data_IF_035901948796
#
_entry.id   IF_035901948796
#
_cell.length_a   1.000
_cell.length_b   1.000
_cell.length_c   1.000
_cell.angle_alpha   90.00
_cell.angle_beta   90.00
_cell.angle_gamma   90.00
#
_symmetry.space_group_name_H-M   'P 1'
#
loop_
_entity.id
_entity.type
_entity.pdbx_description
1 polymer ?
#
# COMPACT_ATOMS: atom_id res chain seq x y z
N UNK A 1 1.34 49.86 -36.86
CA UNK A 1 1.86 48.88 -35.99
C UNK A 1 0.88 48.40 -35.25
N UNK A 2 0.09 47.50 -35.36
CA UNK A 2 -0.37 46.26 -34.76
C UNK A 2 -0.06 45.13 -33.38
N UNK A 3 -0.46 45.41 -32.74
CA UNK A 3 0.57 44.43 -31.55
C UNK A 3 -0.43 43.06 -31.44
N UNK A 4 -0.39 42.18 -31.63
CA UNK A 4 -1.23 40.75 -31.13
C UNK A 4 -0.29 40.56 -30.04
N UNK A 5 -1.60 39.77 -29.13
CA UNK A 5 -1.37 39.58 -27.82
C UNK A 5 -1.87 37.90 -27.98
N UNK A 6 -0.75 37.45 -27.73
CA UNK A 6 -0.87 35.87 -27.65
C UNK A 6 -1.26 35.20 -26.32
N UNK A 7 -2.29 34.62 -25.67
CA UNK A 7 -2.47 33.43 -24.55
C UNK A 7 -1.95 32.41 -25.04
N UNK A 8 -0.83 31.93 -24.11
CA UNK A 8 -0.60 30.29 -24.33
C UNK A 8 -1.30 29.15 -23.01
N UNK A 9 -1.74 28.90 -23.47
CA UNK A 9 -2.56 27.76 -22.25
C UNK A 9 -1.82 26.84 -22.06
N UNK A 10 -1.52 26.23 -20.85
CA UNK A 10 -0.70 25.34 -20.45
C UNK A 10 -1.33 24.22 -20.01
N UNK A 11 -1.64 22.81 -20.61
CA UNK A 11 -2.14 21.77 -20.83
C UNK A 11 -1.35 21.10 -19.72
N UNK A 12 -2.06 19.90 -19.07
CA UNK A 12 -0.94 18.88 -18.23
C UNK A 12 -0.96 17.74 -19.45
N UNK A 13 0.63 17.14 -19.04
CA UNK A 13 1.63 15.77 -20.88
C UNK A 13 0.53 14.92 -19.60
N UNK A 14 -0.09 14.18 -20.50
CA UNK A 14 -0.67 12.57 -20.23
C UNK A 14 0.22 11.87 -21.37
N UNK A 15 1.06 11.15 -20.35
CA UNK A 15 2.36 9.40 -21.57
C UNK A 15 1.80 9.18 -21.72
N UNK A 16 2.85 9.27 -23.37
CA UNK A 16 2.03 8.14 -24.76
C UNK A 16 2.04 6.63 -24.27
N UNK A 17 1.40 5.30 -24.83
CA UNK A 17 1.42 4.91 -26.39
C UNK A 17 2.25 3.80 -26.32
N UNK A 18 2.97 2.98 -26.73
CA UNK A 18 2.22 2.07 -27.93
C UNK A 18 1.81 0.45 -27.52
N UNK A 19 1.13 -0.05 -28.96
CA UNK A 19 0.40 -1.27 -29.06
C UNK A 19 1.46 -2.27 -29.61
N UNK A 20 1.06 -3.24 -29.52
CA UNK A 20 1.24 -4.77 -30.78
C UNK A 20 0.60 -5.77 -30.97
N UNK A 21 0.12 -6.31 -32.11
CA UNK A 21 -1.08 -6.89 -33.08
C UNK A 21 -0.85 -8.40 -32.47
N UNK A 22 -2.01 -9.32 -32.37
CA UNK A 22 -2.38 -10.42 -32.33
C UNK A 22 -1.80 -11.79 -32.77
N UNK A 23 -1.53 -12.87 -32.08
CA UNK A 23 -1.99 -14.32 -32.76
C UNK A 23 -2.69 -15.14 -31.65
N UNK A 24 -3.61 -16.17 -31.95
CA UNK A 24 -4.61 -16.30 -31.15
C UNK A 24 -4.41 -17.84 -30.26
N UNK A 25 -5.53 -18.51 -29.55
CA UNK A 25 -5.50 -19.52 -28.52
C UNK A 25 -5.34 -20.82 -28.65
N UNK A 26 -4.62 -21.19 -27.27
CA UNK A 26 -5.43 -22.38 -26.85
C UNK A 26 -4.24 -22.53 -25.74
N UNK A 27 -4.94 -23.38 -24.48
CA UNK A 27 -4.98 -23.98 -23.35
C UNK A 27 -4.43 -23.36 -22.20
N UNK A 28 -5.11 -23.90 -21.11
CA UNK A 28 -5.40 -23.75 -19.94
C UNK A 28 -4.09 -24.10 -18.81
N UNK A 29 -4.00 -23.67 -17.71
CA UNK A 29 -3.02 -24.20 -16.88
C UNK A 29 -1.27 -23.69 -16.68
N UNK A 30 -1.43 -21.97 -17.30
CA UNK A 30 0.22 -21.95 -16.74
C UNK A 30 0.12 -20.47 -17.03
N UNK A 31 -1.18 -19.45 -16.98
CA UNK A 31 -1.14 -18.23 -17.56
C UNK A 31 -0.44 -17.17 -15.49
N UNK A 32 0.28 -17.11 -15.70
CA UNK A 32 1.11 -15.80 -14.62
C UNK A 32 2.08 -15.60 -15.30
N UNK A 33 1.88 -14.21 -15.52
CA UNK A 33 2.89 -13.29 -16.18
C UNK A 33 2.18 -11.78 -16.56
N UNK A 34 2.13 -10.69 -15.89
CA UNK A 34 3.00 -9.16 -15.79
C UNK A 34 2.86 -8.53 -14.59
N UNK A 35 3.06 -9.11 -13.28
CA UNK A 35 3.68 -8.70 -12.25
C UNK A 35 4.31 -9.55 -11.53
N UNK A 36 5.11 -9.63 -11.27
CA UNK A 36 6.10 -10.90 -10.48
C UNK A 36 5.24 -11.01 -9.05
N UNK A 37 3.88 -11.05 -8.43
CA UNK A 37 3.91 -11.47 -7.68
C UNK A 37 3.30 -13.38 -7.35
N UNK A 38 4.07 -13.71 -8.35
CA UNK A 38 3.82 -15.30 -8.32
C UNK A 38 5.01 -15.64 -7.42
N UNK A 39 4.16 -15.62 -5.79
CA UNK A 39 4.48 -15.88 -4.36
C UNK A 39 3.63 -17.69 -4.41
N UNK A 40 5.37 -18.59 -4.04
CA UNK A 40 4.35 -19.13 -3.18
C UNK A 40 4.39 -19.10 -1.86
N UNK A 41 3.12 -19.10 -0.90
CA UNK A 41 3.07 -19.20 0.34
C UNK A 41 3.87 -19.66 1.62
N UNK A 42 5.01 -20.39 0.69
CA UNK A 42 5.91 -20.89 1.66
C UNK A 42 7.47 -19.98 1.50
N UNK A 43 7.50 -19.35 0.78
CA UNK A 43 8.01 -17.86 0.33
C UNK A 43 7.90 -16.90 1.75
N UNK A 44 7.13 -16.71 2.02
CA UNK A 44 6.25 -14.94 2.98
C UNK A 44 7.27 -15.63 4.07
N UNK A 45 8.12 -14.24 4.52
CA UNK A 45 8.49 -14.14 6.09
C UNK A 45 7.41 -14.84 6.97
N UNK A 46 7.63 -16.11 7.75
CA UNK A 46 6.81 -15.73 8.74
C UNK A 46 5.53 -16.71 8.72
N UNK A 47 5.45 -17.23 7.51
CA UNK A 47 3.95 -17.91 6.53
C UNK A 47 5.11 -19.58 6.78
N UNK A 48 6.04 -20.24 6.70
CA UNK A 48 6.20 -21.32 7.02
C UNK A 48 5.89 -21.85 8.27
N UNK A 49 5.25 -23.13 8.51
CA UNK A 49 4.77 -24.05 9.32
C UNK A 49 6.38 -24.30 10.53
N UNK A 50 6.76 -23.17 11.15
CA UNK A 50 8.10 -23.64 12.38
C UNK A 50 7.55 -24.84 13.16
N UNK A 51 8.44 -25.93 13.36
CA UNK A 51 8.89 -26.20 14.38
C UNK A 51 8.46 -25.43 16.04
N UNK A 52 7.96 -25.18 16.95
CA UNK A 52 8.14 -24.70 18.25
C UNK A 52 9.18 -24.51 18.68
N UNK A 53 10.51 -23.57 18.16
CA UNK A 53 11.52 -23.51 18.85
C UNK A 53 11.55 -21.93 19.36
N UNK A 54 10.85 -21.69 20.79
CA UNK A 54 10.77 -19.87 21.40
C UNK A 54 11.99 -19.86 21.21
N UNK A 55 12.71 -18.83 20.23
CA UNK A 55 14.10 -18.27 20.39
C UNK A 55 13.20 -17.00 20.87
N UNK A 56 13.51 -16.91 22.42
CA UNK A 56 13.11 -15.67 22.79
C UNK A 56 13.99 -14.25 21.92
N UNK A 57 13.20 -13.54 21.50
CA UNK A 57 13.65 -12.32 21.05
C UNK A 57 14.09 -11.21 22.15
N UNK A 58 15.19 -10.76 21.74
CA UNK A 58 15.70 -9.87 23.05
C UNK A 58 14.90 -8.94 23.77
N UNK A 59 14.46 -9.11 24.77
CA UNK A 59 14.17 -7.61 25.69
C UNK A 59 14.62 -6.16 24.86
N UNK A 60 13.13 -5.52 24.35
CA UNK A 60 13.99 -3.83 24.21
C UNK A 60 12.38 -3.30 24.70
N UNK A 61 12.67 -3.00 26.08
CA UNK A 61 11.51 -1.70 26.63
C UNK A 61 10.61 -1.46 26.18
N UNK A 62 9.48 -2.44 26.57
CA UNK A 62 7.90 -2.39 26.81
C UNK A 62 7.61 -1.88 27.90
N UNK A 63 6.91 -0.99 28.07
CA UNK A 63 6.32 -0.38 29.00
C UNK A 63 5.09 -1.18 30.03
N UNK A 64 5.64 -1.26 31.61
CA UNK A 64 4.76 -2.00 32.03
C UNK A 64 3.78 -1.67 32.54
N UNK A 65 2.34 -1.85 32.36
CA UNK A 65 1.29 -1.29 33.09
C UNK A 65 0.93 -2.08 33.91
N UNK A 66 0.48 -1.59 35.21
CA UNK A 66 -0.13 -2.52 36.15
C UNK A 66 -1.59 -1.86 36.17
N UNK A 67 -2.22 -2.71 36.44
CA UNK A 67 -3.79 -2.26 36.43
C UNK A 67 -4.46 -3.28 38.12
N UNK A 68 -5.18 -2.35 38.91
CA UNK A 68 -6.12 -2.81 40.05
C UNK A 68 -7.27 -2.45 40.10
N UNK A 69 -8.22 -2.60 40.87
CA UNK A 69 -9.56 -2.05 40.94
C UNK A 69 -9.90 -2.13 42.39
N UNK A 70 -10.07 -0.51 42.59
CA UNK A 70 -10.32 0.08 44.21
C UNK A 70 -11.20 -0.02 45.04
N UNK A 71 -11.49 -0.51 45.88
CA UNK A 71 -12.59 -0.89 47.08
C UNK A 71 -14.09 -0.16 46.76
N UNK A 72 -14.34 0.89 45.64
CA UNK A 72 -15.42 1.78 45.00
C UNK A 72 -15.49 1.19 43.74
N UNK A 73 -15.20 -0.10 43.39
CA UNK A 73 -15.09 -0.60 42.03
C UNK A 73 -14.24 0.60 41.07
N UNK A 74 -14.00 1.64 41.29
CA UNK A 74 -12.62 1.91 40.10
C UNK A 74 -11.52 1.57 39.78
N UNK A 75 -11.46 1.02 38.51
CA UNK A 75 -10.05 0.41 37.82
C UNK A 75 -8.96 2.14 37.25
N UNK A 76 -7.63 1.54 37.96
CA UNK A 76 -6.37 2.29 38.02
C UNK A 76 -5.96 1.78 37.28
N UNK A 77 -5.02 2.34 36.22
CA UNK A 77 -3.60 1.98 35.94
C UNK A 77 -2.52 2.98 36.39
N UNK A 78 -1.09 2.16 35.96
CA UNK A 78 0.02 2.97 36.46
C UNK A 78 1.27 2.06 35.87
N UNK A 79 2.04 3.28 35.18
CA UNK A 79 3.34 2.20 34.64
C UNK A 79 4.66 2.65 35.66
N UNK A 80 4.48 2.74 36.77
CA UNK A 80 5.02 2.57 37.87
C UNK A 80 5.05 1.40 38.66
N UNK A 81 6.21 0.68 38.75
CA UNK A 81 6.13 -0.63 39.30
C UNK A 81 5.97 -0.77 41.20
N UNK A 82 6.24 0.31 41.39
CA UNK A 82 6.06 0.38 43.14
C UNK A 82 4.57 0.85 43.24
N UNK A 83 3.92 1.65 42.57
CA UNK A 83 2.62 1.21 42.75
C UNK A 83 2.15 0.70 42.30
N UNK A 84 2.25 -0.30 41.24
CA UNK A 84 1.90 -1.11 40.94
C UNK A 84 1.51 -2.55 41.92
N UNK A 85 2.88 -2.78 42.92
CA UNK A 85 2.95 -3.93 44.30
C UNK A 85 2.35 -2.68 45.27
N UNK A 86 2.74 -2.07 45.42
CA UNK A 86 1.51 -1.09 46.89
C UNK A 86 -0.13 -1.59 47.31
N UNK A 87 -0.40 -1.84 45.98
CA UNK A 87 -1.99 -1.32 45.58
C UNK A 87 -2.66 -3.33 45.17
N UNK A 88 -1.48 -3.72 44.91
CA UNK A 88 -1.60 -5.49 44.64
C UNK A 88 -2.25 -5.73 43.05
N UNK A 89 -1.82 -4.73 42.28
CA UNK A 89 -2.39 -4.91 40.77
C UNK A 89 -1.54 -5.47 40.14
N UNK A 90 -2.53 -6.39 39.34
CA UNK A 90 -2.29 -7.22 37.81
C UNK A 90 -0.97 -6.80 36.89
N UNK A 91 -0.16 -7.22 36.56
CA UNK A 91 0.77 -6.87 35.75
C UNK A 91 -0.17 -6.69 34.41
N UNK A 92 -0.27 -5.88 34.28
CA UNK A 92 -1.32 -5.78 32.71
C UNK A 92 -0.09 -6.33 31.80
N UNK A 93 0.16 -7.19 31.04
CA UNK A 93 0.59 -7.33 29.77
C UNK A 93 0.43 -6.70 28.61
N UNK A 94 0.44 -5.68 28.41
CA UNK A 94 0.12 -4.78 27.56
C UNK A 94 1.04 -5.28 26.66
N UNK A 95 1.39 -5.74 25.72
CA UNK A 95 1.89 -5.70 24.51
C UNK A 95 1.42 -4.61 23.59
N UNK A 96 1.93 -3.71 23.55
CA UNK A 96 1.66 -3.21 22.41
C UNK A 96 2.60 -3.68 21.45
N UNK A 97 1.41 -3.97 20.52
CA UNK A 97 2.01 -4.88 19.12
C UNK A 97 2.71 -3.47 18.51
N UNK A 98 3.95 -3.09 18.76
CA UNK A 98 4.37 -2.01 18.60
C UNK A 98 4.81 -2.50 17.09
N UNK A 99 4.03 -1.93 16.04
CA UNK A 99 4.33 -1.69 14.48
C UNK A 99 5.71 -2.05 14.43
N UNK A 100 6.43 -2.87 14.15
CA UNK A 100 8.08 -2.52 13.93
C UNK A 100 7.89 -2.56 12.07
N UNK A 101 8.54 -1.54 11.92
CA UNK A 101 8.93 -0.96 10.88
C UNK A 101 10.08 -0.61 10.15
N UNK A 102 10.89 -1.05 9.58
CA UNK A 102 12.44 -0.74 9.18
C UNK A 102 12.26 -0.28 7.43
N UNK A 103 12.86 1.08 7.51
CA UNK A 103 13.52 1.41 6.18
C UNK A 103 14.81 1.18 5.91
N UNK A 104 15.22 0.82 4.48
CA UNK A 104 16.57 0.47 4.03
C UNK A 104 16.41 0.94 2.54
N UNK A 105 17.47 2.38 2.64
CA UNK A 105 17.34 3.21 1.07
C UNK A 105 18.50 2.66 0.69
N UNK A 106 18.87 1.88 -0.50
CA UNK A 106 20.44 1.45 -1.02
C UNK A 106 20.56 2.38 -2.43
N UNK A 107 21.44 2.94 -2.97
CA UNK A 107 21.41 3.18 -4.48
C UNK A 107 22.60 1.92 -4.99
N UNK A 108 22.49 2.14 -6.41
CA UNK A 108 23.38 1.05 -6.82
C UNK A 108 24.97 2.07 -7.53
N UNK A 109 25.78 2.69 -6.62
CA UNK A 109 26.65 3.43 -7.04
C UNK A 109 27.15 4.09 -5.53
N UNK A 110 26.11 3.91 -4.93
CA UNK A 110 26.16 4.43 -2.88
C UNK A 110 26.09 5.60 -3.19
N UNK A 111 25.47 6.61 -4.41
CA UNK A 111 25.08 8.01 -4.12
C UNK A 111 23.60 8.53 -4.43
N UNK A 112 23.20 9.64 -3.85
CA UNK A 112 21.88 10.14 -3.80
C UNK A 112 21.69 11.17 -4.61
N UNK A 113 20.94 11.46 -5.48
CA UNK A 113 20.38 13.12 -5.75
C UNK A 113 20.60 13.79 -4.44
N UNK A 114 19.99 15.17 -4.56
CA UNK A 114 20.25 16.21 -3.22
C UNK A 114 18.76 15.67 -2.53
N UNK A 115 18.43 15.95 -1.55
CA UNK A 115 17.55 15.60 -0.92
C UNK A 115 16.62 14.16 -1.43
N UNK A 116 16.67 13.72 -2.01
CA UNK A 116 15.97 12.06 -2.78
C UNK A 116 15.45 11.26 -1.36
N UNK A 117 17.06 11.01 -0.80
CA UNK A 117 16.71 9.88 0.33
C UNK A 117 15.94 10.37 1.23
N UNK A 118 16.32 11.65 1.81
CA UNK A 118 15.32 12.11 2.84
C UNK A 118 13.81 11.99 2.52
N UNK A 119 13.50 12.64 1.60
CA UNK A 119 12.03 13.02 1.29
C UNK A 119 11.27 11.94 0.57
N UNK A 120 11.70 10.75 0.39
CA UNK A 120 11.07 9.19 0.11
C UNK A 120 11.58 8.72 1.19
N UNK A 121 12.40 9.20 2.40
CA UNK A 121 12.36 8.04 3.77
C UNK A 121 10.93 8.72 4.63
N UNK A 122 11.07 10.34 4.59
CA UNK A 122 9.79 10.94 4.90
C UNK A 122 9.01 10.15 4.47
N UNK A 123 8.02 10.38 3.34
CA UNK A 123 7.33 9.91 2.92
C UNK A 123 6.88 8.49 3.28
N UNK A 124 7.62 7.29 2.85
CA UNK A 124 7.69 5.98 3.57
C UNK A 124 7.22 5.79 4.67
N UNK A 125 8.10 6.26 5.71
CA UNK A 125 7.57 6.70 7.08
C UNK A 125 6.72 6.94 7.29
N UNK A 126 5.74 7.89 6.69
CA UNK A 126 4.65 8.81 7.03
C UNK A 126 3.43 7.81 6.40
N UNK A 127 3.24 6.71 5.50
CA UNK A 127 2.56 5.87 5.03
C UNK A 127 2.85 4.99 6.15
N UNK A 128 3.60 4.06 6.66
CA UNK A 128 3.67 3.45 7.64
C UNK A 128 2.81 3.91 8.70
N UNK A 129 3.42 4.69 8.75
CA UNK A 129 2.43 5.64 10.03
C UNK A 129 0.46 5.55 9.95
N UNK A 130 0.62 6.24 9.27
CA UNK A 130 -0.70 5.90 8.54
C UNK A 130 -1.20 4.52 7.95
N UNK A 131 -0.70 3.85 8.15
CA UNK A 131 -0.99 2.18 7.81
C UNK A 131 -1.06 1.76 9.48
N UNK A 132 0.02 2.33 10.21
CA UNK A 132 -0.80 2.10 11.90
C UNK A 132 -1.71 2.42 12.46
N UNK A 133 -2.37 3.10 11.76
CA UNK A 133 -3.98 4.22 12.10
C UNK A 133 -4.86 3.17 12.02
N UNK A 134 -4.72 2.21 10.92
CA UNK A 134 -5.47 1.16 10.43
C UNK A 134 -5.54 -0.16 10.46
N UNK A 135 -4.03 -0.31 11.26
CA UNK A 135 -4.08 -1.74 11.76
C UNK A 135 -4.65 -2.15 12.81
N UNK A 136 -5.06 -3.46 12.59
CA UNK A 136 -5.43 -4.05 14.64
C UNK A 136 -3.84 -3.45 15.92
N UNK A 137 -4.40 -3.75 17.10
CA UNK A 137 -3.72 -3.73 17.76
C UNK A 137 -2.53 -4.46 18.04
N UNK A 138 -3.03 -5.76 17.56
CA UNK A 138 -2.25 -7.08 17.40
C UNK A 138 -2.10 -7.87 16.18
N UNK A 139 -0.81 -9.01 16.32
CA UNK A 139 -1.36 -9.80 15.37
C UNK A 139 -0.24 -9.06 14.05
N UNK A 140 0.17 -7.75 13.84
CA UNK A 140 0.93 -7.36 13.12
C UNK A 140 2.12 -7.43 12.61
N UNK A 141 2.70 -8.10 11.50
CA UNK A 141 3.69 -9.02 11.23
C UNK A 141 5.02 -7.66 11.19
N UNK A 142 6.29 -7.29 11.55
CA UNK A 142 7.03 -7.08 11.01
C UNK A 142 7.36 -6.68 9.50
N UNK A 143 7.81 -5.19 9.19
CA UNK A 143 8.13 -5.51 8.04
C UNK A 143 9.30 -4.58 7.74
N UNK A 144 9.97 -4.96 6.92
CA UNK A 144 11.24 -4.21 6.15
C UNK A 144 11.29 -3.88 4.83
N UNK A 145 11.33 -2.37 4.46
CA UNK A 145 10.99 -2.15 3.22
C UNK A 145 12.35 -1.77 2.72
N UNK A 146 13.28 -3.17 1.97
CA UNK A 146 14.32 -2.65 1.21
C UNK A 146 13.84 -2.02 -0.10
N UNK A 147 14.54 -0.82 -0.31
CA UNK A 147 14.14 0.37 -1.57
C UNK A 147 15.83 0.60 -2.22
N UNK A 148 15.58 0.02 -3.42
CA UNK A 148 17.43 0.24 -4.27
C UNK A 148 17.09 1.18 -5.27
N UNK A 149 17.70 2.72 -5.37
CA UNK A 149 17.56 3.63 -6.53
C UNK A 149 18.47 3.31 -7.47
N UNK A 150 18.63 3.22 -8.70
CA UNK A 150 19.52 2.49 -9.44
C UNK A 150 19.62 3.96 -10.73
N UNK A 151 20.78 4.51 -10.07
CA UNK A 151 21.26 6.15 -10.90
C UNK A 151 20.89 6.47 -12.25
N UNK A 152 20.95 5.18 -13.26
CA UNK A 152 21.33 5.56 -14.35
C UNK A 152 20.37 4.45 -15.06
N UNK A 153 20.12 4.48 -15.83
CA UNK A 153 18.86 3.53 -16.96
C UNK A 153 19.38 2.12 -17.30
N UNK A 154 21.19 2.15 -17.37
CA UNK A 154 22.15 0.82 -17.53
C UNK A 154 21.37 -0.11 -16.27
N UNK A 155 22.37 0.64 -15.33
CA UNK A 155 22.08 0.23 -14.21
C UNK A 155 20.87 -0.71 -13.65
N UNK A 156 20.06 0.27 -13.96
CA UNK A 156 17.99 -0.37 -13.91
C UNK A 156 18.01 -1.55 -14.05
N UNK A 157 18.44 -1.31 -15.44
CA UNK A 157 18.76 -2.70 -16.30
C UNK A 157 18.97 -4.20 -16.46
N UNK A 158 19.92 -3.87 -15.40
CA UNK A 158 21.06 -4.37 -14.86
C UNK A 158 20.12 -5.35 -13.68
N UNK A 159 19.70 -4.76 -13.18
CA UNK A 159 18.94 -5.08 -11.80
C UNK A 159 17.33 -5.48 -12.45
N UNK A 160 16.73 -5.45 -13.35
CA UNK A 160 15.82 -5.74 -13.97
C UNK A 160 15.98 -7.64 -14.75
N UNK A 161 16.97 -7.42 -15.57
CA UNK A 161 17.54 -8.20 -15.63
C UNK A 161 17.79 -9.91 -15.31
N UNK A 162 18.22 -9.10 -13.98
CA UNK A 162 19.20 -10.19 -12.66
C UNK A 162 17.86 -10.89 -11.97
N UNK A 163 17.18 -9.62 -11.52
CA UNK A 163 15.67 -10.04 -10.75
C UNK A 163 14.44 -10.02 -11.29
N UNK A 164 13.89 -9.31 -12.54
CA UNK A 164 12.67 -9.72 -12.63
C UNK A 164 12.83 -9.30 -14.97
N UNK A 165 13.28 -10.38 -14.97
CA UNK A 165 13.55 -11.10 -16.58
C UNK A 165 12.44 -10.69 -17.53
N UNK A 166 11.13 -11.13 -16.82
CA UNK A 166 9.77 -11.73 -17.72
C UNK A 166 9.17 -9.98 -17.97
N UNK A 167 9.94 -8.84 -16.71
CA UNK A 167 9.16 -7.35 -16.63
C UNK A 167 9.03 -6.56 -17.97
N UNK A 168 8.17 -6.13 -18.45
CA UNK A 168 8.43 -5.43 -19.83
C UNK A 168 8.94 -3.66 -19.58
N UNK A 169 8.98 -2.85 -20.06
CA UNK A 169 9.44 -1.59 -19.54
C UNK A 169 8.43 -1.01 -18.71
N UNK A 170 9.63 -0.60 -17.53
CA UNK A 170 8.97 0.03 -16.25
C UNK A 170 9.77 0.81 -15.74
N UNK A 171 9.00 1.79 -14.75
CA UNK A 171 10.16 2.87 -13.84
C UNK A 171 10.46 1.94 -12.43
N UNK A 172 9.64 1.22 -11.75
CA UNK A 172 10.28 0.21 -10.67
C UNK A 172 9.52 -0.62 -11.01
N UNK A 173 10.14 -1.96 -9.88
CA UNK A 173 9.88 -3.11 -9.69
C UNK A 173 9.75 -3.62 -8.54
N UNK A 174 9.11 -4.24 -7.78
CA UNK A 174 9.23 -5.01 -6.26
C UNK A 174 9.02 -6.55 -7.23
N UNK A 175 10.00 -7.35 -6.49
CA UNK A 175 10.60 -8.70 -6.16
C UNK A 175 10.22 -9.51 -5.00
N UNK A 176 9.11 -9.88 -4.97
CA UNK A 176 8.45 -10.11 -3.29
C UNK A 176 9.16 -11.01 -2.18
N UNK A 177 9.66 -12.59 -3.27
CA UNK A 177 10.73 -13.14 -2.47
C UNK A 177 12.09 -12.97 -2.12
N UNK A 178 12.94 -12.10 -2.83
CA UNK A 178 13.50 -11.21 -2.48
C UNK A 178 13.74 -10.06 -1.52
N UNK A 179 12.35 -10.11 -1.06
CA UNK A 179 12.36 -8.58 -0.52
C UNK A 179 12.85 -7.21 -1.44
N UNK A 180 13.01 -7.13 -2.72
CA UNK A 180 13.67 -5.97 -3.23
C UNK A 180 12.82 -5.13 -4.25
N UNK A 181 12.79 -3.49 -3.60
CA UNK A 181 11.90 -2.49 -4.72
C UNK A 181 13.00 -1.92 -5.48
N UNK A 182 13.42 -1.87 -6.98
CA UNK A 182 14.11 -0.88 -7.51
C UNK A 182 13.42 -0.11 -8.19
N UNK A 183 14.30 0.82 -8.49
CA UNK A 183 13.30 2.07 -9.05
C UNK A 183 14.56 2.92 -10.05
N UNK A 184 14.03 3.51 -10.80
CA UNK A 184 15.13 3.79 -12.21
C UNK A 184 14.85 5.50 -11.54
N UNK A 185 16.12 5.93 -11.21
CA UNK A 185 16.15 7.88 -11.59
C UNK A 185 15.92 8.49 -12.60
N UNK A 186 15.11 8.90 -13.07
CA UNK A 186 14.90 9.72 -14.24
C UNK A 186 14.83 11.08 -13.84
N UNK A 187 13.95 12.06 -12.86
CA UNK A 187 14.45 13.04 -12.04
C UNK A 187 13.81 12.52 -10.81
N UNK A 188 13.62 13.79 -9.90
CA UNK A 188 13.37 13.85 -8.45
C UNK A 188 12.03 13.29 -8.38
N UNK A 189 10.83 14.06 -8.98
CA UNK A 189 9.35 13.48 -8.58
C UNK A 189 9.11 12.25 -9.64
N UNK A 190 9.91 11.80 -10.16
CA UNK A 190 9.24 10.50 -10.95
C UNK A 190 10.03 9.70 -9.92
N UNK A 191 11.41 9.75 -9.60
CA UNK A 191 11.73 8.56 -8.21
C UNK A 191 11.21 8.80 -7.13
N UNK A 192 10.58 9.78 -6.98
CA UNK A 192 9.86 10.18 -5.50
C UNK A 192 8.73 9.41 -5.59
N UNK A 193 7.65 9.67 -6.53
CA UNK A 193 6.68 9.03 -6.61
C UNK A 193 6.67 7.09 -6.72
N UNK A 194 7.75 6.87 -7.73
CA UNK A 194 8.02 5.65 -7.81
C UNK A 194 8.44 4.81 -6.55
N UNK A 195 9.17 5.47 -5.92
CA UNK A 195 10.03 4.88 -4.41
C UNK A 195 9.01 4.33 -3.35
N UNK A 196 7.55 5.41 -3.22
CA UNK A 196 6.68 4.99 -2.39
C UNK A 196 5.64 3.99 -3.58
N UNK A 197 5.55 4.02 -4.67
CA UNK A 197 4.70 2.87 -4.91
C UNK A 197 5.22 1.72 -4.95
N UNK A 198 6.49 1.06 -5.04
CA UNK A 198 7.12 0.07 -5.15
C UNK A 198 7.34 -0.15 -2.97
N UNK A 199 7.67 0.76 -2.67
CA UNK A 199 7.52 0.64 -1.34
C UNK A 199 6.03 0.23 -0.66
N UNK A 200 4.97 0.61 -1.15
CA UNK A 200 3.89 0.01 -0.89
C UNK A 200 3.72 -1.40 -1.22
N UNK A 201 4.31 -1.68 -2.05
CA UNK A 201 4.25 -3.40 -2.04
C UNK A 201 4.83 -3.95 -1.38
N UNK A 202 5.99 -3.60 -0.87
CA UNK A 202 6.78 -4.62 -0.44
C UNK A 202 6.24 -4.05 1.30
N UNK A 203 5.44 -2.80 2.02
CA UNK A 203 4.69 -3.09 3.01
C UNK A 203 3.32 -3.85 2.85
N UNK A 204 2.65 -4.03 1.54
CA UNK A 204 1.60 -4.69 1.46
C UNK A 204 1.69 -6.39 1.68
N UNK A 205 3.02 -6.85 1.08
CA UNK A 205 3.16 -8.17 0.98
C UNK A 205 3.98 -8.81 2.37
N UNK A 206 4.33 -7.36 3.16
CA UNK A 206 4.98 -8.18 4.28
C UNK A 206 3.96 -8.08 5.49
N UNK A 207 2.49 -7.53 5.14
CA UNK A 207 2.01 -7.19 6.07
C UNK A 207 0.35 -8.47 5.82
N UNK A 208 -0.08 -8.21 4.56
CA UNK A 208 -0.87 -8.96 4.50
C UNK A 208 -0.83 -10.06 3.28
N UNK A 209 0.37 -10.61 2.87
CA UNK A 209 0.82 -11.84 2.41
C UNK A 209 0.31 -11.45 0.80
N UNK A 210 -0.48 -12.79 0.84
CA UNK A 210 -1.28 -12.20 -0.76
C UNK A 210 -2.86 -11.56 -0.46
N UNK A 211 -2.83 -10.41 -1.50
CA UNK A 211 -3.74 -9.19 -1.85
C UNK A 211 -4.23 -9.73 -3.26
N UNK A 212 -5.30 -9.01 -2.92
CA UNK A 212 -6.44 -8.67 -4.49
C UNK A 212 -5.53 -7.66 -5.25
N UNK A 213 -5.36 -7.43 -6.43
CA UNK A 213 -4.72 -6.86 -7.26
C UNK A 213 -5.52 -5.37 -6.97
N UNK A 214 -6.60 -5.06 -6.97
CA UNK A 214 -7.03 -3.94 -7.19
C UNK A 214 -6.54 -3.14 -5.75
N UNK A 215 -6.55 -3.72 -4.65
CA UNK A 215 -5.99 -3.32 -3.43
C UNK A 215 -4.75 -2.81 -3.22
N UNK A 216 -3.65 -4.00 -3.84
CA UNK A 216 -2.34 -3.79 -4.29
C UNK A 216 -2.20 -2.36 -4.70
N UNK A 217 -2.16 -2.63 -5.66
CA UNK A 217 -2.27 -1.30 -7.08
C UNK A 217 -2.89 -0.49 -6.38
N UNK A 218 -4.01 -0.09 -5.89
CA UNK A 218 -4.83 1.09 -5.14
C UNK A 218 -4.25 1.54 -4.15
N UNK A 219 -3.53 1.12 -3.52
CA UNK A 219 -2.53 1.36 -2.22
C UNK A 219 -1.63 1.81 -3.04
N UNK A 220 -0.71 1.37 -3.49
CA UNK A 220 0.05 2.00 -4.30
C UNK A 220 0.01 3.39 -5.20
N UNK A 221 -0.98 3.30 -6.26
CA UNK A 221 -0.66 4.57 -6.83
C UNK A 221 -1.62 5.57 -5.56
N UNK A 222 -2.57 5.08 -4.31
CA UNK A 222 -2.93 6.28 -3.55
C UNK A 222 -1.65 6.88 -3.09
N UNK A 223 -0.81 6.43 -2.31
CA UNK A 223 0.38 6.96 -1.88
C UNK A 223 1.62 7.25 -2.43
N UNK A 224 1.70 6.94 -3.97
CA UNK A 224 2.60 7.29 -4.85
C UNK A 224 2.20 8.99 -4.86
N UNK A 225 1.33 9.49 -4.75
CA UNK A 225 1.10 10.95 -4.89
C UNK A 225 1.60 11.58 -3.76
N UNK A 226 1.74 11.37 -2.71
CA UNK A 226 2.04 11.60 -1.22
C UNK A 226 3.25 12.74 -1.37
N UNK A 227 3.18 14.11 -1.05
CA UNK A 227 3.53 15.48 -0.75
C UNK A 227 3.77 15.29 0.50
N UNK A 228 5.32 15.53 0.73
CA UNK A 228 5.45 16.17 2.31
C UNK A 228 5.31 17.71 2.38
N UNK A 229 4.97 18.10 3.65
CA UNK A 229 4.74 19.83 3.85
C UNK A 229 5.16 19.11 5.24
N UNK A 230 6.42 19.63 5.62
CA UNK A 230 6.89 19.18 7.06
C UNK A 230 6.89 17.75 7.63
N UNK A 231 6.45 17.50 9.18
CA UNK A 231 5.74 16.86 10.13
C UNK A 231 4.30 15.90 8.57
N UNK A 232 3.53 17.05 8.34
CA UNK A 232 2.70 16.68 7.79
C UNK A 232 2.38 16.22 6.06
N UNK A 233 0.99 15.03 5.42
CA UNK A 233 1.45 15.00 4.21
C UNK A 233 0.13 15.09 3.80
N UNK A 234 0.58 15.56 2.81
CA UNK A 234 -0.91 15.72 1.51
C UNK A 234 -0.50 14.83 0.21
N UNK A 235 -2.07 14.25 -0.01
CA UNK A 235 -2.43 13.41 -0.79
C UNK A 235 -3.27 14.34 -2.15
N UNK A 236 -2.67 14.83 -2.96
CA UNK A 236 -3.71 15.25 -4.24
C UNK A 236 -4.41 14.68 -5.07
N UNK A 237 -5.43 14.87 -4.93
CA UNK A 237 -6.69 14.44 -5.80
C UNK A 237 -6.50 14.77 -6.99
N UNK A 238 -6.19 13.80 -7.89
CA UNK A 238 -6.30 13.58 -9.45
C UNK A 238 -7.76 13.91 -9.77
N UNK A 239 -7.57 14.40 -11.27
CA UNK A 239 -9.36 14.86 -11.36
C UNK A 239 -9.67 13.71 -12.29
N UNK A 240 -10.60 12.55 -11.18
CA UNK A 240 -10.97 11.79 -11.69
C UNK A 240 -12.16 11.73 -12.62
N UNK A 241 -13.09 12.51 -12.25
CA UNK A 241 -14.03 12.94 -13.01
C UNK A 241 -13.73 12.81 -14.94
N UNK A 242 -12.49 13.40 -15.22
CA UNK A 242 -11.72 13.46 -16.80
C UNK A 242 -11.26 11.96 -16.49
N UNK A 243 -10.80 11.09 -16.35
CA UNK A 243 -9.79 10.11 -16.00
C UNK A 243 -10.93 9.10 -16.39
N UNK A 244 -12.36 9.14 -15.67
CA UNK A 244 -13.55 8.00 -15.10
C UNK A 244 -14.18 8.55 -16.16
N UNK A 245 -14.19 9.52 -17.13
CA UNK A 245 -15.51 10.13 -17.68
C UNK A 245 -16.26 8.79 -18.93
N UNK A 246 -17.54 8.53 -18.52
CA UNK A 246 -17.60 7.94 -19.59
C UNK A 246 -17.48 6.20 -19.11
N UNK A 247 -16.52 6.26 -17.81
CA UNK A 247 -16.61 5.02 -17.37
C UNK A 247 -17.49 4.54 -16.45
N UNK A 248 -18.32 3.40 -16.95
CA UNK A 248 -19.08 2.97 -15.66
C UNK A 248 -18.31 1.99 -14.60
N UNK A 249 -18.60 2.79 -13.55
CA UNK A 249 -17.68 2.39 -12.12
C UNK A 249 -18.89 0.99 -11.32
N UNK A 250 -17.65 -0.07 -11.68
CA UNK A 250 -18.82 -1.59 -11.45
C UNK A 250 -17.41 -2.36 -10.58
N UNK A 251 -17.90 -1.94 -9.06
CA UNK A 251 -17.27 -2.65 -8.03
C UNK A 251 -16.73 -4.06 -8.16
N UNK A 252 -17.88 -4.94 -8.80
CA UNK A 252 -17.66 -6.32 -9.04
C UNK A 252 -16.78 -6.57 -9.93
N UNK A 253 -16.76 -5.52 -11.11
CA UNK A 253 -15.66 -6.03 -12.61
C UNK A 253 -14.64 -5.55 -11.45
N UNK A 254 -14.02 -4.57 -11.03
CA UNK A 254 -13.20 -4.26 -10.17
C UNK A 254 -12.73 -5.45 -9.34
N UNK A 255 -13.23 -5.92 -8.84
CA UNK A 255 -13.00 -7.07 -7.64
C UNK A 255 -12.86 -8.25 -8.52
N UNK A 256 -13.55 -8.68 -9.18
CA UNK A 256 -13.07 -9.85 -10.16
C UNK A 256 -12.26 -9.66 -11.46
N UNK A 257 -11.64 -8.53 -11.44
CA UNK A 257 -10.82 -8.63 -13.01
C UNK A 257 -10.04 -9.78 -13.35
N UNK A 258 -9.65 -10.39 -14.56
CA UNK A 258 -8.85 -11.68 -14.54
C UNK A 258 -7.43 -10.86 -14.39
N UNK A 259 -6.30 -11.93 -15.00
CA UNK A 259 -4.93 -11.34 -14.94
C UNK A 259 -4.75 -11.08 -16.29
N UNK A 260 -6.03 -11.21 -17.40
CA UNK A 260 -5.47 -11.08 -18.84
C UNK A 260 -6.22 -9.84 -18.88
N UNK A 261 -7.16 -9.10 -18.09
CA UNK A 261 -7.80 -7.53 -17.89
C UNK A 261 -6.36 -7.02 -17.52
N UNK A 262 -5.83 -7.22 -16.49
CA UNK A 262 -4.76 -6.75 -15.96
C UNK A 262 -3.64 -6.65 -16.60
N UNK A 263 -3.34 -7.31 -17.36
CA UNK A 263 -2.65 -7.00 -18.73
C UNK A 263 -3.01 -6.66 -20.22
N UNK A 264 -3.92 -6.27 -19.98
CA UNK A 264 -4.98 -5.60 -21.25
C UNK A 264 -4.51 -3.90 -21.23
N UNK A 265 -3.68 -2.98 -22.16
CA UNK A 265 -3.52 -2.15 -21.55
C UNK A 265 -4.81 -0.94 -21.57
N UNK A 266 -5.61 -1.40 -22.15
CA UNK A 266 -6.79 0.12 -21.90
C UNK A 266 -7.79 -0.47 -21.10
N UNK A 267 -7.74 -1.98 -20.62
CA UNK A 267 -8.52 -1.66 -19.44
C UNK A 267 -7.40 -1.98 -17.49
N UNK A 268 -6.22 -1.99 -18.00
CA UNK A 268 -5.50 -2.05 -17.12
C UNK A 268 -5.40 -0.33 -16.88
N UNK A 269 -5.14 0.24 -17.86
CA UNK A 269 -5.39 1.71 -17.24
C UNK A 269 -6.69 1.95 -16.55
N UNK A 270 -7.62 1.38 -16.64
CA UNK A 270 -9.15 2.00 -15.57
C UNK A 270 -9.08 1.07 -14.98
N UNK A 271 -8.35 0.01 -14.55
CA UNK A 271 -8.28 -0.81 -13.75
C UNK A 271 -7.37 -0.23 -12.14
N UNK A 272 -6.52 0.27 -12.70
CA UNK A 272 -5.68 1.44 -11.63
C UNK A 272 -5.91 2.33 -11.58
N UNK A 273 -7.00 3.18 -12.10
CA UNK A 273 -7.54 4.58 -12.19
C UNK A 273 -8.91 4.51 -11.11
N UNK A 274 -9.65 3.10 -10.88
CA UNK A 274 -10.85 2.44 -10.21
C UNK A 274 -10.16 1.99 -9.10
N UNK A 275 -9.11 1.52 -8.75
CA UNK A 275 -8.76 1.10 -7.85
C UNK A 275 -8.09 2.21 -7.11
N UNK A 276 -7.46 3.10 -7.41
CA UNK A 276 -6.92 4.27 -6.03
C UNK A 276 -8.48 5.25 -5.73
N UNK A 277 -9.34 5.40 -6.99
CA UNK A 277 -10.78 5.61 -6.64
C UNK A 277 -11.50 5.52 -5.11
N UNK A 278 -11.23 4.16 -5.77
CA UNK A 278 -11.93 3.06 -4.54
C UNK A 278 -11.34 3.06 -3.25
N UNK A 279 -9.90 3.07 -3.22
CA UNK A 279 -9.10 2.71 -2.27
C UNK A 279 -9.26 4.72 -1.42
N UNK A 280 -9.21 5.94 -2.25
CA UNK A 280 -9.36 6.84 -1.75
C UNK A 280 -10.68 6.99 -0.89
N UNK A 281 -12.33 6.88 -1.72
CA UNK A 281 -13.24 6.43 -0.92
C UNK A 281 -12.94 6.02 0.37
N UNK A 282 -12.57 4.84 0.35
CA UNK A 282 -11.90 4.20 1.82
C UNK A 282 -11.57 4.80 3.21
N UNK A 283 -10.60 5.34 2.03
CA UNK A 283 -9.58 6.36 3.24
C UNK A 283 -10.30 7.45 3.72
N UNK A 284 -11.31 7.92 2.86
CA UNK A 284 -11.82 9.46 3.27
C UNK A 284 -13.20 9.38 3.75
N UNK A 285 -13.89 8.43 3.75
CA UNK A 285 -15.48 8.99 4.12
C UNK A 285 -15.22 7.84 5.75
N UNK A 286 -16.17 8.21 6.72
CA UNK A 286 -16.56 7.38 8.12
C UNK A 286 -16.60 5.83 7.99
N UNK A 287 -17.64 5.68 6.60
CA UNK A 287 -17.80 4.70 6.68
C UNK A 287 -16.98 3.27 5.96
N UNK A 288 -15.96 3.98 5.10
CA UNK A 288 -15.15 3.42 3.91
C UNK A 288 -14.08 3.36 4.94
N UNK A 289 -14.07 4.48 6.04
CA UNK A 289 -12.65 4.18 7.28
C UNK A 289 -12.98 2.88 7.55
N UNK A 290 -14.16 3.04 8.55
CA UNK A 290 -14.32 1.76 8.92
C UNK A 290 -14.06 0.05 8.34
N UNK A 291 -14.28 0.45 7.15
CA UNK A 291 -14.60 -1.13 6.21
C UNK A 291 -13.07 -1.06 5.97
N UNK A 292 -11.94 -0.10 5.73
CA UNK A 292 -10.28 -0.08 5.65
C UNK A 292 -10.05 -0.86 6.93
N UNK A 293 -10.25 -0.66 8.12
CA UNK A 293 -9.82 -1.40 9.11
C UNK A 293 -10.18 -2.74 9.44
N UNK A 294 -11.33 -3.21 9.30
CA UNK A 294 -11.83 -4.29 8.81
C UNK A 294 -11.02 -4.90 7.97
N UNK A 295 -11.23 -4.38 6.86
CA UNK A 295 -10.42 -5.16 5.63
C UNK A 295 -8.59 -5.50 6.22
N UNK A 296 -8.38 -4.81 6.35
CA UNK A 296 -6.94 -4.58 7.00
C UNK A 296 -6.00 -5.68 7.77
N UNK A 297 -7.71 -6.05 8.79
CA UNK A 297 -7.43 -6.93 10.21
C UNK A 297 -7.90 -8.28 9.70
N UNK A 298 -8.29 -8.34 8.73
CA UNK A 298 -8.86 -9.59 8.01
C UNK A 298 -7.71 -10.43 6.91
N UNK A 299 -7.04 -9.46 6.11
CA UNK A 299 -6.10 -9.41 5.39
C UNK A 299 -4.58 -9.62 6.75
N UNK A 300 -4.31 -9.52 7.34
CA UNK A 300 -3.48 -9.59 8.49
C UNK A 300 -3.93 -10.87 9.00
N UNK A 301 -5.03 -11.34 9.32
CA UNK A 301 -5.42 -12.65 10.21
C UNK A 301 -5.08 -13.71 9.06
N UNK A 302 -6.02 -13.49 7.44
CA UNK A 302 -5.20 -14.28 6.88
C UNK A 302 -3.74 -14.34 5.70
N UNK A 303 -3.23 -13.55 6.49
CA UNK A 303 -1.73 -13.40 5.56
C UNK A 303 -0.85 -14.42 4.93
N UNK A 304 -1.35 -16.04 5.59
CA UNK A 304 -0.66 -17.18 5.15
C UNK A 304 -1.93 -18.00 4.64
N UNK A 305 -2.97 -17.25 3.85
CA UNK A 305 -3.73 -18.19 3.24
C UNK A 305 -3.91 -18.20 1.85
N UNK A 306 -4.25 -19.08 0.69
CA UNK A 306 -3.69 -18.97 -0.28
C UNK A 306 -4.34 -17.87 -1.13
N UNK A 307 -6.04 -18.05 -0.66
CA UNK A 307 -6.87 -16.74 -0.44
C UNK A 307 -7.77 -16.27 0.65
N UNK A 308 -8.11 -15.24 0.66
CA UNK A 308 -8.61 -14.25 1.24
C UNK A 308 -10.27 -13.71 1.18
N UNK A 309 -10.89 -14.22 1.88
CA UNK A 309 -12.25 -13.81 1.45
C UNK A 309 -12.63 -12.33 1.80
N UNK A 310 -11.83 -11.20 0.80
CA UNK A 310 -12.73 -9.65 0.98
C UNK A 310 -13.83 -9.74 0.16
N UNK A 311 -14.47 -10.30 -0.12
CA UNK A 311 -15.63 -9.81 -1.03
C UNK A 311 -16.41 -9.93 0.53
N UNK A 312 -16.91 -10.99 1.14
CA UNK A 312 -17.23 -10.91 2.76
C UNK A 312 -17.02 -9.71 3.75
N UNK A 313 -15.84 -9.12 4.02
CA UNK A 313 -15.84 -8.25 4.32
C UNK A 313 -16.47 -6.80 3.63
N UNK A 314 -16.27 -6.48 2.52
CA UNK A 314 -16.90 -5.81 1.63
C UNK A 314 -18.04 -5.72 2.04
N UNK A 315 -18.89 -6.95 2.17
CA UNK A 315 -20.03 -6.89 2.27
C UNK A 315 -20.91 -6.42 3.83
N UNK A 316 -20.13 -6.20 4.54
CA UNK A 316 -20.06 -5.75 5.89
C UNK A 316 -19.89 -4.40 6.13
N UNK A 317 -20.20 -3.79 4.70
CA UNK A 317 -20.33 -2.17 4.92
C UNK A 317 -22.16 -1.60 5.03
N UNK A 318 -22.10 -1.09 5.69
CA UNK A 318 -23.76 -0.80 5.66
C UNK A 318 -24.44 -0.61 4.57
N UNK A 319 -25.62 -1.42 4.55
CA UNK A 319 -26.37 -1.83 3.28
C UNK A 319 -25.77 -2.84 2.25
N UNK A 320 -24.54 -3.05 2.74
CA UNK A 320 -24.33 -4.40 1.84
C UNK A 320 -23.16 -3.91 0.44
N UNK A 321 -22.95 -4.95 -0.27
CA UNK A 321 -21.42 -4.19 -1.20
C UNK A 321 -22.69 -3.32 -2.24
N UNK A 322 -23.47 -3.41 -2.95
CA UNK A 322 -24.61 -3.04 -3.61
C UNK A 322 -24.80 -1.23 -2.88
N UNK A 323 -25.24 -1.16 -2.07
CA UNK A 323 -24.82 0.38 -1.29
C UNK A 323 -23.54 0.94 -1.45
N UNK A 324 -22.19 -0.02 -1.32
CA UNK A 324 -20.98 0.58 -0.80
C UNK A 324 -20.61 0.77 -2.38
N UNK A 325 -20.90 0.17 -3.69
CA UNK A 325 -20.67 0.69 -4.88
C UNK A 325 -21.69 1.89 -5.01
N UNK A 326 -22.66 2.19 -4.91
CA UNK A 326 -23.60 3.09 -5.09
C UNK A 326 -23.10 4.53 -4.51
N UNK A 327 -22.62 4.16 -3.21
CA UNK A 327 -22.02 5.62 -2.32
C UNK A 327 -20.61 6.02 -2.64
N UNK A 328 -19.87 5.38 -3.28
CA UNK A 328 -18.54 5.34 -3.78
C UNK A 328 -18.75 5.96 -5.18
N UNK A 329 -19.63 5.20 -6.13
CA UNK A 329 -20.11 6.20 -7.34
C UNK A 329 -20.83 7.28 -7.07
N UNK A 330 -21.23 7.94 -6.05
CA UNK A 330 -22.20 9.11 -5.71
C UNK A 330 -20.80 10.20 -5.10
N UNK A 331 -19.59 9.64 -4.11
CA UNK A 331 -18.89 10.10 -4.05
C UNK A 331 -17.90 10.64 -5.04
N UNK A 332 -17.27 9.75 -6.05
CA UNK A 332 -16.48 10.12 -7.35
C UNK A 332 -17.36 11.53 -7.88
N UNK A 333 -18.66 11.20 -8.25
CA UNK A 333 -19.30 11.83 -8.98
C UNK A 333 -20.06 13.71 -7.90
N UNK A 334 -19.95 13.53 -7.06
CA UNK A 334 -20.45 14.50 -6.72
C UNK A 334 -19.35 15.65 -5.91
N UNK A 335 -18.21 15.61 -6.50
CA UNK A 335 -16.68 16.36 -6.01
C UNK A 335 -16.12 16.61 -5.01
N UNK A 336 -16.87 15.34 -3.87
CA UNK A 336 -16.03 15.40 -2.55
C UNK A 336 -14.40 14.53 -2.49
N UNK A 337 -13.80 14.55 -3.56
CA UNK A 337 -12.63 14.18 -3.62
C UNK A 337 -11.54 15.52 -3.60
N UNK A 338 -11.74 15.79 -2.12
CA UNK A 338 -10.85 16.73 -1.66
C UNK A 338 -9.04 16.27 -1.45
N UNK A 339 -8.13 17.03 -1.68
CA UNK A 339 -6.82 16.75 -1.46
C UNK A 339 -7.01 16.10 -0.03
N UNK A 340 -6.46 15.02 0.54
CA UNK A 340 -6.20 14.12 1.99
C UNK A 340 -5.02 14.32 2.44
N UNK A 341 -5.31 15.42 3.72
CA UNK A 341 -4.23 15.51 4.85
C UNK A 341 -4.11 14.57 5.91
N UNK A 342 -2.60 14.35 6.29
CA UNK A 342 -2.24 13.55 7.34
C UNK A 342 -1.31 14.27 8.53
#
# INVERSE_FOLDING_TARGET
MKKASWYLSVAPIFLLIFSANGIAAENNSANRAAEQHSMSLLQLEGCTPEPQSVQQSSKRGGSQIYTWTDENGQVHFSDNPLQGQKNDAELTHYQDAEYAFVLKVKSTNGYYPPSYKDNVTAAIKKVSEIYEFYLPSSGVPPVTVNLTLANDQAGYQKLQRQYAPALGQSQGFYVTNLNLAAVWYRNDKQAHQTSIHESVHVLNAGLFGLSPRWFNEGLAEYFSRMQMQGSAAKIPSPPWKQILSGTELNLTNLLMASTEQWTASELQRLLYAQSYAFVQYLMSTSKGKQLMKQLLAHLIKTRCEQESDVFSILGQYPGGISQLETDWSAWINHERYRSQSF
#
